data_IF_382144731784
#
_entry.id   IF_382144731784
#
_cell.length_a   1.000
_cell.length_b   1.000
_cell.length_c   1.000
_cell.angle_alpha   90.00
_cell.angle_beta   90.00
_cell.angle_gamma   90.00
#
_symmetry.space_group_name_H-M   'P 1'
#
loop_
_entity.id
_entity.type
_entity.pdbx_description
1 polymer ?
#
# COMPACT_ATOMS: atom_id res chain seq x y z
N UNK A 1 2.25 -15.24 -0.24
CA UNK A 1 2.83 -14.80 0.78
C UNK A 1 3.36 -13.31 1.07
N UNK A 2 3.27 -12.53 2.18
CA UNK A 2 4.04 -11.66 2.63
C UNK A 2 4.97 -11.39 2.49
N UNK A 3 6.29 -12.83 2.18
CA UNK A 3 7.49 -12.55 1.64
C UNK A 3 7.59 -12.63 -0.03
N UNK A 4 6.59 -12.78 -0.43
CA UNK A 4 6.57 -12.04 -2.11
C UNK A 4 6.73 -10.75 -2.22
N UNK A 5 5.96 -10.10 -1.40
CA UNK A 5 5.76 -8.64 -1.71
C UNK A 5 6.74 -8.32 -1.31
N UNK A 6 7.77 -8.38 -0.20
CA UNK A 6 8.84 -8.14 0.44
C UNK A 6 9.93 -8.15 -0.53
N UNK A 7 10.10 -9.28 -1.12
CA UNK A 7 11.03 -9.80 -1.86
C UNK A 7 11.38 -9.35 -3.63
N UNK A 8 10.40 -9.24 -4.04
CA UNK A 8 10.07 -8.78 -5.38
C UNK A 8 9.63 -7.50 -5.65
N UNK A 9 8.05 -7.40 -4.88
CA UNK A 9 7.63 -5.50 -5.34
C UNK A 9 8.62 -4.56 -4.03
N UNK A 10 8.48 -4.52 -3.20
CA UNK A 10 8.56 -3.42 -2.04
C UNK A 10 10.27 -2.97 -2.54
N UNK A 11 11.33 -3.62 -3.04
CA UNK A 11 12.44 -3.15 -3.56
C UNK A 11 12.72 -1.86 -4.55
N UNK A 12 11.53 -2.19 -5.44
CA UNK A 12 11.16 -1.73 -6.96
C UNK A 12 10.47 -0.51 -6.76
N UNK A 13 9.70 -0.16 -5.34
CA UNK A 13 8.74 0.57 -5.04
C UNK A 13 9.28 2.38 -4.79
N UNK A 14 9.06 3.55 -5.08
CA UNK A 14 9.86 4.58 -4.50
C UNK A 14 9.87 4.43 -3.25
N UNK A 15 10.87 4.58 -2.40
CA UNK A 15 10.83 5.51 -1.33
C UNK A 15 10.98 6.89 -1.12
N UNK A 16 10.43 7.59 0.21
CA UNK A 16 10.67 8.76 0.31
C UNK A 16 12.17 9.29 0.54
N UNK A 17 12.99 10.01 0.03
CA UNK A 17 14.41 10.36 0.18
C UNK A 17 14.75 11.38 0.97
N UNK A 18 13.47 12.04 1.67
CA UNK A 18 13.05 12.93 2.72
C UNK A 18 12.19 12.63 3.77
N UNK A 19 12.15 13.06 4.61
CA UNK A 19 11.00 13.26 6.09
C UNK A 19 11.30 12.09 6.71
N UNK A 20 10.26 11.59 7.86
CA UNK A 20 10.33 10.14 8.18
C UNK A 20 9.75 9.10 7.47
N UNK A 21 10.55 7.85 7.91
CA UNK A 21 9.95 6.97 7.63
C UNK A 21 8.41 6.33 7.69
N UNK A 22 7.83 6.02 6.81
CA UNK A 22 6.42 5.48 7.25
C UNK A 22 6.39 4.89 8.67
N UNK A 23 5.10 5.19 9.53
CA UNK A 23 4.64 4.20 10.53
C UNK A 23 3.61 3.05 9.82
N UNK A 24 3.33 3.19 8.97
CA UNK A 24 2.61 2.24 7.94
C UNK A 24 3.17 0.83 7.54
N UNK A 25 3.34 -0.27 7.38
CA UNK A 25 3.30 -1.32 7.29
C UNK A 25 3.54 -1.59 5.65
N UNK A 26 3.57 -1.55 4.71
CA UNK A 26 4.06 -1.16 3.17
C UNK A 26 3.45 -2.60 2.45
N UNK A 27 4.00 -3.34 3.13
CA UNK A 27 3.34 -4.88 2.53
C UNK A 27 1.87 -4.90 2.82
N UNK A 28 1.27 -4.31 3.92
CA UNK A 28 -0.02 -4.34 4.04
C UNK A 28 -1.18 -3.35 3.02
N UNK A 29 -0.47 -1.69 3.18
CA UNK A 29 -0.32 -1.32 1.78
C UNK A 29 -1.03 -1.82 0.33
N UNK A 30 0.54 -2.62 -0.15
CA UNK A 30 0.50 -3.36 -1.06
C UNK A 30 -0.30 -4.17 -1.19
N UNK A 31 -0.62 -5.23 -0.36
CA UNK A 31 -1.59 -6.48 -0.49
C UNK A 31 -3.37 -5.79 -0.79
N UNK A 32 -3.51 -4.73 -0.02
CA UNK A 32 -4.52 -3.78 -0.16
C UNK A 32 -4.86 -3.13 -1.61
N UNK A 33 -3.92 -2.83 -2.12
CA UNK A 33 -3.94 -2.18 -3.48
C UNK A 33 -3.94 -3.39 -4.51
N UNK A 34 -3.28 -4.61 -4.34
CA UNK A 34 -3.66 -5.69 -5.06
C UNK A 34 -4.91 -6.49 -5.00
N UNK A 35 -5.42 -6.00 -3.85
CA UNK A 35 -6.56 -6.78 -3.41
C UNK A 35 -7.87 -6.12 -3.97
N UNK A 36 -7.61 -4.46 -4.35
CA UNK A 36 -8.60 -3.67 -5.53
C UNK A 36 -8.45 -3.72 -6.70
N UNK A 37 -7.13 -4.11 -7.52
CA UNK A 37 -6.96 -4.53 -8.51
C UNK A 37 -7.36 -5.56 -9.14
N UNK A 38 -7.10 -6.58 -7.87
CA UNK A 38 -7.76 -8.02 -8.30
C UNK A 38 -9.25 -8.40 -8.26
N UNK A 39 -9.92 -7.79 -7.70
CA UNK A 39 -11.65 -7.64 -7.08
C UNK A 39 -12.36 -6.44 -7.94
N UNK A 40 -11.75 -5.11 -7.96
CA UNK A 40 -12.48 -4.00 -8.48
C UNK A 40 -12.99 -3.71 -7.58
N UNK A 41 -12.95 -3.77 -6.62
CA UNK A 41 -13.92 -3.24 -5.55
C UNK A 41 -13.28 -1.64 -5.71
N UNK A 42 -14.61 -0.42 -5.02
CA UNK A 42 -14.01 0.68 -4.79
C UNK A 42 -13.45 0.61 -3.73
N UNK A 43 -12.66 1.69 -3.43
CA UNK A 43 -11.23 2.25 -2.28
C UNK A 43 -11.68 2.05 -1.25
N UNK A 44 -12.91 2.63 -0.65
CA UNK A 44 -13.72 3.30 0.35
C UNK A 44 -14.68 1.78 0.96
N UNK A 45 -14.43 0.55 -0.06
CA UNK A 45 -14.79 -0.48 0.21
C UNK A 45 -13.76 -2.10 1.06
N UNK A 46 -12.69 -0.90 0.87
CA UNK A 46 -11.32 -2.04 1.43
C UNK A 46 -11.30 -1.70 3.10
N UNK A 47 -10.70 -3.54 3.25
CA UNK A 47 -11.16 -3.99 4.53
C UNK A 47 -9.94 -3.29 5.23
N UNK A 48 -10.09 -2.13 5.99
CA UNK A 48 -8.56 -1.72 6.14
C UNK A 48 -8.84 -2.13 7.87
N UNK A 49 -9.89 -2.57 8.91
CA UNK A 49 -9.15 -2.87 9.71
C UNK A 49 -9.03 -4.13 9.74
N UNK A 50 -8.93 -4.80 8.85
CA UNK A 50 -8.34 -6.65 8.62
C UNK A 50 -6.82 -6.23 9.07
N UNK A 51 -6.45 -5.53 8.07
CA UNK A 51 -4.64 -5.08 7.97
C UNK A 51 -4.33 -4.32 8.74
N UNK A 52 -4.76 -3.26 9.18
CA UNK A 52 -4.53 -2.03 10.26
C UNK A 52 -5.52 -2.14 11.59
N UNK A 53 -5.45 -2.98 12.17
CA UNK A 53 -6.03 -2.96 13.63
C UNK A 53 -5.84 -2.14 14.77
N UNK A 54 -4.92 -1.83 14.78
CA UNK A 54 -4.10 -0.80 15.60
C UNK A 54 -3.71 0.72 15.12
N UNK A 55 -3.56 0.81 13.69
CA UNK A 55 -3.26 2.00 13.22
C UNK A 55 -4.63 2.65 12.90
N UNK A 56 -4.75 3.73 12.87
CA UNK A 56 -5.80 4.72 12.29
C UNK A 56 -5.08 4.98 10.93
N UNK A 57 -5.58 4.38 9.82
CA UNK A 57 -5.71 4.15 8.92
C UNK A 57 -6.83 4.23 7.62
N UNK A 58 -6.65 5.28 6.61
CA UNK A 58 -7.79 5.71 5.94
C UNK A 58 -7.49 5.46 4.15
N UNK A 59 -8.32 5.04 3.24
CA UNK A 59 -8.43 4.40 2.32
C UNK A 59 -7.54 5.51 1.02
N UNK A 60 -7.76 6.85 1.65
CA UNK A 60 -7.05 8.14 1.14
C UNK A 60 -5.82 7.58 1.07
N UNK A 61 -5.19 7.05 2.20
CA UNK A 61 -3.47 6.72 2.67
C UNK A 61 -3.40 5.65 1.67
N UNK A 62 -3.81 5.03 1.27
CA UNK A 62 -4.08 3.79 0.40
C UNK A 62 -3.87 3.99 -0.74
N UNK A 63 -4.82 5.24 -1.08
CA UNK A 63 -4.83 5.14 -2.86
C UNK A 63 -3.42 6.20 -3.26
N UNK A 64 -3.27 7.18 -1.71
CA UNK A 64 -2.23 7.58 -2.01
C UNK A 64 -0.82 7.07 -2.52
N UNK A 65 -0.19 5.70 -1.53
CA UNK A 65 0.66 5.15 -2.31
C UNK A 65 0.43 4.77 -3.54
N UNK A 66 -0.64 4.29 -3.69
CA UNK A 66 -1.02 3.72 -5.11
C UNK A 66 -0.62 4.57 -6.14
N UNK A 67 -1.23 5.82 -6.44
CA UNK A 67 -0.96 7.15 -6.83
C UNK A 67 0.41 7.67 -7.17
N UNK A 68 1.10 7.55 -5.90
CA UNK A 68 2.30 8.09 -5.86
C UNK A 68 3.33 7.01 -6.77
N UNK A 69 3.08 5.76 -6.36
CA UNK A 69 3.80 4.94 -6.86
C UNK A 69 3.33 4.56 -8.53
N UNK A 70 2.40 4.76 -9.20
CA UNK A 70 1.86 4.73 -10.53
C UNK A 70 2.49 6.22 -11.01
N UNK A 71 2.05 7.14 -10.76
CA UNK A 71 2.71 8.39 -11.17
C UNK A 71 4.49 8.20 -11.39
N UNK A 72 5.07 8.03 -10.85
CA UNK A 72 6.61 7.60 -10.87
C UNK A 72 6.63 6.68 -11.71
N UNK A 73 6.23 5.53 -12.28
CA UNK A 73 6.07 4.20 -12.90
C UNK A 73 6.91 3.20 -11.86
N UNK A 74 7.09 3.13 -10.88
CA UNK A 74 7.68 2.46 -9.89
C UNK A 74 6.41 1.12 -9.60
N UNK A 75 5.18 1.26 -9.66
CA UNK A 75 4.10 0.37 -9.67
C UNK A 75 3.63 -0.20 -11.00
#
# INVERSE_FOLDING_TARGET
>A
SKDKIERWILPHLSKGKRGFSTRYDLVKIIQLIIKRLKTGCQWRELSLKEYFDKEKICWQSIYYYFNKWSKDGSF
#
